data_IF_827327553699
#
_entry.id   IF_827327553699
#
_cell.length_a   1.000
_cell.length_b   1.000
_cell.length_c   1.000
_cell.angle_alpha   90.00
_cell.angle_beta   90.00
_cell.angle_gamma   90.00
#
_symmetry.space_group_name_H-M   'P 1'
#
loop_
_entity.id
_entity.type
_entity.pdbx_description
1 polymer ?
#
# COMPACT_ATOMS: atom_id res chain seq x y z
N UNK A 1 29.48 -10.94 23.78
CA UNK A 1 29.09 -11.22 23.06
C UNK A 1 27.90 -11.40 22.57
N UNK A 2 27.60 -10.61 21.60
CA UNK A 2 26.50 -9.57 21.50
C UNK A 2 25.97 -10.57 20.43
N UNK A 3 24.89 -11.34 20.28
CA UNK A 3 24.08 -12.08 19.22
C UNK A 3 23.63 -11.40 18.49
N UNK A 4 23.89 -11.10 17.41
CA UNK A 4 22.77 -10.24 16.27
C UNK A 4 21.75 -11.45 15.81
N UNK A 5 20.47 -10.65 16.28
CA UNK A 5 19.55 -11.32 15.52
C UNK A 5 19.29 -11.08 14.16
N UNK A 6 19.52 -11.88 13.70
CA UNK A 6 19.27 -12.02 12.06
C UNK A 6 18.06 -11.87 11.92
N UNK A 7 17.09 -10.08 11.61
CA UNK A 7 16.21 -9.81 11.49
C UNK A 7 15.67 -10.37 9.90
N UNK A 8 14.71 -11.25 10.01
CA UNK A 8 14.00 -12.17 8.69
C UNK A 8 13.47 -11.18 8.24
N UNK A 9 13.79 -10.89 6.94
CA UNK A 9 13.31 -9.78 6.00
C UNK A 9 12.36 -10.75 5.27
N UNK A 10 10.75 -9.49 5.67
CA UNK A 10 9.59 -10.36 4.60
C UNK A 10 9.88 -10.12 3.14
N UNK A 11 9.04 -11.36 2.62
CA UNK A 11 9.16 -11.19 1.16
C UNK A 11 8.93 -10.18 0.41
N UNK A 12 8.67 -9.06 1.09
CA UNK A 12 7.29 -7.66 0.94
C UNK A 12 8.34 -6.72 1.77
N UNK A 13 9.38 -6.81 2.24
CA UNK A 13 10.01 -6.17 2.73
C UNK A 13 9.41 -5.14 3.91
N UNK A 14 8.12 -5.85 4.29
CA UNK A 14 7.36 -5.27 5.39
C UNK A 14 6.55 -4.23 4.77
N UNK A 15 5.90 -3.43 3.41
CA UNK A 15 5.98 -2.88 2.83
C UNK A 15 4.04 -2.75 3.16
N UNK A 16 3.34 -4.06 3.09
CA UNK A 16 1.97 -3.87 2.77
C UNK A 16 1.50 -4.28 4.44
N UNK A 17 0.32 -4.15 4.57
CA UNK A 17 -0.37 -4.30 6.60
C UNK A 17 -1.63 -5.26 5.67
N UNK A 18 -2.19 -5.22 4.49
CA UNK A 18 -3.27 -6.01 4.04
C UNK A 18 -3.15 -6.29 2.48
N UNK A 19 -3.41 -7.31 2.00
CA UNK A 19 -3.32 -7.71 0.67
C UNK A 19 -4.72 -8.12 0.22
N UNK A 20 -5.29 -7.34 -0.58
CA UNK A 20 -6.25 -7.26 -1.04
C UNK A 20 -6.03 -6.88 -3.11
N UNK A 21 -7.27 -6.95 -3.77
CA UNK A 21 -7.13 -7.32 -5.06
C UNK A 21 -8.71 -6.46 -5.48
N UNK A 22 -8.20 -5.39 -6.09
CA UNK A 22 -9.48 -4.69 -7.00
C UNK A 22 -9.33 -5.15 -7.95
N UNK A 23 -9.77 -5.93 -8.70
CA UNK A 23 -9.19 -5.93 -10.24
C UNK A 23 -9.90 -5.04 -11.20
N UNK A 24 -9.84 -4.57 -12.62
CA UNK A 24 -9.78 -3.63 -13.44
C UNK A 24 -10.94 -4.08 -13.94
N UNK A 25 -12.10 -3.20 -14.57
CA UNK A 25 -13.28 -4.12 -15.41
C UNK A 25 -12.40 -4.36 -16.94
N UNK A 26 -13.22 -5.51 -17.14
CA UNK A 26 -13.13 -6.04 -18.74
C UNK A 26 -12.53 -5.15 -19.40
N UNK A 27 -12.08 -6.36 -20.03
CA UNK A 27 -11.21 -4.98 -21.07
C UNK A 27 -12.01 -4.28 -22.52
N UNK A 28 -12.59 -3.62 -23.23
CA UNK A 28 -13.48 -2.77 -24.34
C UNK A 28 -13.06 -3.69 -25.39
N UNK A 29 -14.24 -4.10 -25.72
CA UNK A 29 -13.89 -4.85 -27.08
C UNK A 29 -13.57 -3.69 -28.08
N UNK A 30 -12.75 -4.16 -29.25
CA UNK A 30 -12.45 -3.43 -30.67
C UNK A 30 -14.08 -3.33 -30.86
N UNK A 31 -13.74 -1.87 -31.53
CA UNK A 31 -12.60 -1.13 -32.08
C UNK A 31 -12.52 -0.15 -30.99
N UNK A 32 -12.83 -0.33 -29.83
CA UNK A 32 -12.61 0.70 -28.48
C UNK A 32 -11.05 0.50 -27.94
N UNK A 33 -10.34 1.41 -27.66
CA UNK A 33 -9.11 1.76 -27.50
C UNK A 33 -9.01 0.77 -26.01
N UNK A 34 -8.27 0.16 -25.46
CA UNK A 34 -7.66 -0.52 -24.38
C UNK A 34 -7.75 0.46 -23.02
N UNK A 35 -7.82 0.31 -22.14
CA UNK A 35 -7.78 0.80 -20.67
C UNK A 35 -6.24 1.58 -20.65
N UNK A 36 -6.07 2.72 -20.23
CA UNK A 36 -4.77 3.66 -20.30
C UNK A 36 -3.93 2.56 -19.31
N UNK A 37 -4.21 1.92 -18.14
CA UNK A 37 -2.84 1.42 -17.06
C UNK A 37 -3.15 -0.06 -17.32
N UNK A 38 -3.81 -0.70 -18.36
CA UNK A 38 -4.23 -2.36 -18.60
C UNK A 38 -3.04 -2.80 -17.96
N UNK A 39 -2.78 -3.87 -17.40
CA UNK A 39 -1.27 -4.19 -17.45
C UNK A 39 -0.55 -4.07 -16.07
N UNK A 40 -1.23 -2.71 -15.45
CA UNK A 40 -0.28 -1.59 -14.65
C UNK A 40 -0.90 -2.50 -12.50
N UNK A 41 0.32 -2.58 -12.07
CA UNK A 41 -0.24 -3.01 -10.52
C UNK A 41 0.12 -1.75 -9.72
N UNK A 42 -0.68 -1.61 -8.81
CA UNK A 42 -0.81 -0.45 -7.56
C UNK A 42 -1.20 -0.87 -6.23
N UNK A 43 -0.28 0.11 -5.18
CA UNK A 43 -0.54 -0.39 -4.01
C UNK A 43 -1.17 0.85 -3.05
N UNK A 44 -1.86 0.82 -2.11
CA UNK A 44 -2.68 2.63 -1.40
C UNK A 44 -2.05 2.69 -0.49
N UNK A 45 -1.33 3.61 0.37
CA UNK A 45 -0.81 3.81 1.73
C UNK A 45 -2.24 3.09 2.42
N UNK A 46 -2.53 3.39 3.43
CA UNK A 46 -3.66 2.93 4.46
C UNK A 46 -4.83 4.31 5.35
N UNK A 47 -4.48 5.30 4.25
CA UNK A 47 -4.96 6.75 4.82
C UNK A 47 -6.53 6.77 2.75
N UNK A 48 -6.50 5.91 1.74
CA UNK A 48 -7.18 5.65 0.54
C UNK A 48 -8.31 4.87 1.77
N UNK A 49 -9.14 4.95 0.92
CA UNK A 49 -11.00 4.18 1.57
C UNK A 49 -10.94 3.33 -0.23
N UNK A 50 -11.24 1.88 0.90
CA UNK A 50 -11.60 1.13 -0.33
C UNK A 50 -13.22 0.37 0.23
N UNK A 51 -13.94 0.42 -0.71
CA UNK A 51 -15.36 -0.19 0.08
C UNK A 51 -15.16 -1.36 0.54
N UNK A 52 -16.11 -1.63 1.46
CA UNK A 52 -15.87 -2.84 2.52
C UNK A 52 -14.60 -3.41 3.25
N UNK A 53 -13.46 -2.24 3.33
CA UNK A 53 -12.16 -2.04 3.95
C UNK A 53 -11.97 -1.03 4.96
N UNK A 54 -11.48 -1.45 6.14
CA UNK A 54 -11.79 -0.22 7.14
C UNK A 54 -10.47 0.37 6.45
N UNK A 55 -10.40 1.45 6.84
CA UNK A 55 -9.22 2.80 6.58
C UNK A 55 -8.46 2.71 8.00
N UNK A 56 -7.31 2.39 8.11
CA UNK A 56 -6.88 2.01 9.52
C UNK A 56 -5.83 2.98 10.44
N UNK A 57 -5.43 4.04 9.08
CA UNK A 57 -4.44 5.13 9.24
C UNK A 57 -3.14 4.99 10.09
N UNK A 58 -3.14 3.69 9.87
CA UNK A 58 -1.74 2.97 10.24
C UNK A 58 -1.94 3.07 12.23
N UNK A 59 -3.14 2.72 12.72
CA UNK A 59 -3.00 2.44 13.97
C UNK A 59 -4.56 1.08 14.14
N UNK A 60 -4.65 0.32 14.90
CA UNK A 60 -4.91 -0.79 14.85
C UNK A 60 -6.61 -0.66 15.72
N UNK A 61 -6.04 0.33 16.54
CA UNK A 61 -7.25 0.96 17.48
C UNK A 61 -8.30 1.61 16.91
N UNK A 62 -7.60 2.49 16.02
CA UNK A 62 -8.87 3.03 14.47
C UNK A 62 -9.43 2.32 13.94
N UNK A 63 -8.81 1.54 13.96
CA UNK A 63 -9.44 -0.17 12.92
C UNK A 63 -10.57 -0.59 13.43
N UNK A 64 -10.47 -0.76 14.92
CA UNK A 64 -11.02 -1.49 15.47
C UNK A 64 -12.52 -0.92 15.65
N UNK A 65 -12.39 0.28 16.20
CA UNK A 65 -13.31 1.30 16.34
C UNK A 65 -14.58 1.97 15.28
N UNK A 66 -13.80 1.33 13.89
CA UNK A 66 -14.20 2.07 12.58
C UNK A 66 -14.88 1.76 11.80
N UNK A 67 -16.23 1.62 11.24
CA UNK A 67 -16.77 0.94 10.29
C UNK A 67 -16.14 0.74 8.83
N UNK A 68 -16.48 -0.38 7.98
CA UNK A 68 -15.24 -0.38 6.99
C UNK A 68 -15.85 0.68 6.26
N UNK A 69 -15.13 1.19 5.22
CA UNK A 69 -15.47 2.36 4.25
C UNK A 69 -16.89 1.94 3.31
N UNK A 70 -18.11 2.63 2.90
CA UNK A 70 -18.96 2.36 2.12
C UNK A 70 -19.30 2.63 0.64
N UNK A 71 -17.52 3.45 0.04
CA UNK A 71 -17.12 3.53 -0.61
C UNK A 71 -15.97 3.81 -1.18
N UNK A 72 -15.51 3.10 -2.16
CA UNK A 72 -13.91 3.53 -2.83
C UNK A 72 -13.56 4.79 -2.67
N UNK A 73 -12.52 5.41 -2.30
CA UNK A 73 -12.16 6.61 -2.92
C UNK A 73 -12.23 7.50 -4.56
N UNK A 74 -12.37 8.20 -5.35
CA UNK A 74 -12.75 8.39 -6.58
C UNK A 74 -10.90 8.31 -7.27
N UNK A 75 -9.84 8.28 -6.73
CA UNK A 75 -9.14 8.26 -7.07
C UNK A 75 -8.68 6.37 -7.12
N UNK A 76 -8.49 6.03 -6.71
CA UNK A 76 -8.36 4.62 -6.41
C UNK A 76 -9.45 4.04 -7.55
N UNK A 77 -11.03 4.35 -7.64
CA UNK A 77 -11.84 4.08 -8.41
C UNK A 77 -11.30 4.12 -10.06
N UNK A 78 -10.62 5.65 -10.16
CA UNK A 78 -10.21 6.09 -11.27
C UNK A 78 -9.45 4.73 -11.81
N UNK A 79 -7.92 4.52 -10.52
CA UNK A 79 -7.29 3.72 -11.02
C UNK A 79 -7.50 2.66 -12.09
N UNK A 80 -8.54 1.78 -10.86
CA UNK A 80 -8.95 0.98 -11.33
C UNK A 80 -10.02 0.62 -12.43
N UNK A 81 -10.97 1.50 -12.93
CA UNK A 81 -11.48 1.58 -13.70
C UNK A 81 -10.69 1.93 -15.17
N UNK A 82 -9.61 2.71 -15.11
CA UNK A 82 -8.54 2.89 -15.71
C UNK A 82 -7.35 1.53 -16.10
N UNK A 83 -8.17 1.04 -15.60
CA UNK A 83 -7.18 -0.93 -15.97
C UNK A 83 -5.95 -1.26 -15.26
N UNK A 84 -5.76 -0.41 -14.45
CA UNK A 84 -4.92 -1.13 -12.86
C UNK A 84 -5.45 -1.83 -12.16
N UNK A 85 -4.68 -3.17 -11.37
CA UNK A 85 -5.08 -3.61 -10.48
C UNK A 85 -4.59 -3.20 -8.85
N UNK A 86 -5.61 -3.03 -8.14
CA UNK A 86 -4.59 -2.91 -6.93
C UNK A 86 -4.17 -3.85 -6.15
N UNK A 87 -3.18 -4.22 -5.47
CA UNK A 87 -2.54 -5.66 -5.26
C UNK A 87 -2.83 -4.83 -3.61
N UNK A 88 -2.92 -4.85 -2.63
CA UNK A 88 -2.93 -4.05 -0.96
C UNK A 88 -2.79 -2.57 -0.38
N UNK A 89 -3.05 -2.51 0.77
CA UNK A 89 -2.82 -1.40 1.64
C UNK A 89 -1.56 -1.57 2.42
N UNK A 90 -1.06 -0.60 2.30
CA UNK A 90 0.61 0.16 2.63
C UNK A 90 0.65 0.57 4.20
N UNK A 91 1.87 0.34 4.62
CA UNK A 91 2.08 0.82 5.72
C UNK A 91 2.41 2.27 5.58
N UNK A 92 1.68 3.51 6.83
CA UNK A 92 1.79 4.59 6.78
C UNK A 92 2.23 4.73 8.39
N UNK A 93 2.44 5.91 8.61
CA UNK A 93 3.07 6.48 10.19
C UNK A 93 1.83 6.71 11.15
N UNK A 94 1.73 6.40 11.96
CA UNK A 94 0.25 6.48 12.78
C UNK A 94 -0.22 7.16 12.57
N UNK A 95 -1.26 7.01 12.35
CA UNK A 95 -2.44 8.24 12.09
C UNK A 95 -1.75 9.20 10.45
N UNK A 96 -0.92 9.42 9.99
CA UNK A 96 -0.43 10.04 8.65
C UNK A 96 0.23 10.59 9.41
N UNK A 97 0.45 10.69 10.50
CA UNK A 97 1.75 11.84 12.15
C UNK A 97 2.90 11.29 11.98
N UNK A 98 3.57 11.43 10.73
CA UNK A 98 5.26 11.03 10.71
C UNK A 98 6.16 11.31 9.65
N UNK A 99 7.51 11.23 9.59
CA UNK A 99 8.50 11.04 8.74
C UNK A 99 9.18 10.20 8.57
N UNK A 100 9.56 9.08 9.60
CA UNK A 100 10.27 8.27 9.76
C UNK A 100 10.52 7.19 8.61
N UNK A 101 9.00 6.70 8.92
CA UNK A 101 8.19 5.32 8.46
C UNK A 101 8.85 4.43 9.32
N UNK A 102 8.14 4.66 10.34
CA UNK A 102 8.39 3.74 11.59
C UNK A 102 7.09 3.56 12.34
N UNK A 103 6.39 2.69 12.12
CA UNK A 103 4.99 2.31 13.00
C UNK A 103 5.30 1.60 13.87
N UNK A 104 4.79 2.04 15.42
CA UNK A 104 5.03 0.86 16.14
C UNK A 104 4.28 -0.26 16.05
N UNK A 105 2.94 -0.36 15.27
CA UNK A 105 2.02 -1.11 15.02
C UNK A 105 2.84 -2.36 14.17
N UNK A 106 2.96 -1.78 12.66
CA UNK A 106 3.12 -2.63 11.90
C UNK A 106 4.52 -2.52 11.30
N UNK A 107 5.86 -2.30 12.09
CA UNK A 107 6.83 -2.11 12.25
C UNK A 107 7.49 -0.91 10.85
N UNK A 108 8.59 -0.68 10.80
CA UNK A 108 9.29 -0.24 9.52
C UNK A 108 9.42 -0.70 8.35
N UNK A 109 8.83 -0.59 7.11
CA UNK A 109 9.45 -1.41 6.22
C UNK A 109 10.95 -0.98 5.84
N UNK A 110 11.28 -1.94 5.12
CA UNK A 110 13.05 -2.45 4.81
C UNK A 110 12.93 -1.35 4.04
N UNK A 111 14.06 -0.38 3.94
CA UNK A 111 14.63 0.60 3.04
C UNK A 111 15.55 -0.27 1.94
N UNK A 112 14.77 -0.55 0.36
CA UNK A 112 15.70 -1.36 -0.15
C UNK A 112 17.06 -1.04 -0.71
N UNK A 113 17.25 0.12 -1.05
CA UNK A 113 18.11 0.96 -1.51
C UNK A 113 19.33 1.31 -0.18
N UNK A 114 18.99 1.55 0.95
CA UNK A 114 19.94 1.02 2.20
C UNK A 114 18.96 0.70 3.61
N UNK A 115 19.09 -0.36 3.72
CA UNK A 115 18.47 -1.82 4.80
C UNK A 115 18.71 -1.23 6.18
N UNK A 116 19.59 -0.49 5.88
CA UNK A 116 20.41 0.16 7.50
C UNK A 116 19.82 1.78 7.62
N UNK A 117 18.53 2.46 6.96
CA UNK A 117 18.47 3.49 7.05
C UNK A 117 16.90 2.92 7.27
N UNK A 118 16.23 4.44 7.69
CA UNK A 118 14.38 4.15 7.95
C UNK A 118 13.89 4.92 6.17
N UNK A 119 12.73 4.32 5.80
CA UNK A 119 12.48 4.43 4.23
C UNK A 119 11.97 5.71 4.26
N UNK A 120 11.29 6.43 5.09
CA UNK A 120 10.89 8.00 5.44
C UNK A 120 9.68 7.34 5.20
N UNK A 121 8.97 8.64 5.75
CA UNK A 121 7.50 9.02 5.99
C UNK A 121 6.29 10.05 5.54
N UNK A 122 5.07 10.12 5.47
CA UNK A 122 4.16 8.86 6.35
C UNK A 122 4.30 7.79 5.88
N UNK A 123 4.01 8.17 3.71
CA UNK A 123 3.69 6.63 2.93
C UNK A 123 4.99 5.19 3.10
N UNK A 124 5.36 5.09 3.82
CA UNK A 124 6.78 4.41 3.82
C UNK A 124 6.33 3.07 3.27
N UNK A 125 5.47 2.42 3.06
CA UNK A 125 5.02 1.50 2.73
C UNK A 125 4.96 1.68 0.85
N UNK A 126 4.27 2.91 1.15
CA UNK A 126 4.34 2.75 -0.80
C UNK A 126 5.54 3.11 -1.29
N UNK A 127 6.16 3.52 -1.00
CA UNK A 127 7.76 4.13 -1.16
C UNK A 127 8.02 2.60 -1.29
N UNK A 128 8.45 1.96 -0.51
CA UNK A 128 8.92 0.59 -0.23
C UNK A 128 8.84 -0.09 -1.58
N UNK A 129 6.96 -0.35 -1.69
CA UNK A 129 6.59 -1.41 -2.79
C UNK A 129 7.08 -1.04 -3.60
N UNK A 130 7.47 0.14 -4.38
CA UNK A 130 7.64 0.69 -5.46
C UNK A 130 9.05 0.65 -5.80
N UNK A 131 10.02 0.76 -4.55
CA UNK A 131 11.89 0.37 -4.56
C UNK A 131 11.80 -0.51 -5.19
N UNK A 132 11.09 -1.75 -4.31
CA UNK A 132 11.26 -3.19 -4.40
C UNK A 132 10.79 -3.50 -5.36
N UNK A 133 9.94 -2.80 -6.41
CA UNK A 133 9.35 -3.59 -7.64
C UNK A 133 8.55 -4.62 -7.33
N UNK A 134 7.41 -4.17 -5.93
CA UNK A 134 6.13 -5.31 -6.14
C UNK A 134 4.96 -4.40 -6.56
N UNK A 135 5.19 -3.43 -7.32
CA UNK A 135 4.33 -3.06 -7.86
C UNK A 135 4.50 -1.33 -8.73
N UNK A 136 4.16 -1.26 -9.84
CA UNK A 136 4.52 -0.47 -10.89
C UNK A 136 4.66 1.02 -10.35
N UNK A 137 3.12 1.45 -9.27
CA UNK A 137 3.62 2.33 -8.87
C UNK A 137 2.54 2.70 -7.73
N UNK A 138 1.77 3.24 -7.28
CA UNK A 138 1.69 3.82 -5.39
C UNK A 138 0.85 4.65 -5.04
N UNK A 139 -0.26 4.88 -4.53
CA UNK A 139 -0.86 6.20 -3.49
C UNK A 139 -0.08 6.17 -2.60
N UNK A 140 0.50 7.69 -2.16
CA UNK A 140 1.39 7.77 -1.01
C UNK A 140 0.42 8.56 -0.04
#
# INVERSE_FOLDING_TARGET
>A
MTKKLKRTVKADLGAFIERLQLLPPPQPAPPKAPHPLTGLSFAVSDVFNIKGFVTGFGNPDWSRTHEPAPQTCPVVAALVDGGATCIGKTVVDDMALGVSGESKHYGSPTNPASPARVPGGASSGAAVAVAAKLVDFSLG
#
